data_IF_752206506398
#
_entry.id   IF_752206506398
#
_cell.length_a   1.000
_cell.length_b   1.000
_cell.length_c   1.000
_cell.angle_alpha   90.00
_cell.angle_beta   90.00
_cell.angle_gamma   90.00
#
_symmetry.space_group_name_H-M   'P 1'
#
loop_
_entity.id
_entity.type
_entity.pdbx_description
1 polymer ?
#
# COMPACT_ATOMS: atom_id res chain seq x y z
N UNK A 1 -18.20 -5.22 -8.28
CA UNK A 1 -16.66 -5.65 -9.44
C UNK A 1 -15.60 -4.39 -8.91
N UNK A 2 -15.80 -3.25 -8.99
CA UNK A 2 -14.79 -2.18 -8.77
C UNK A 2 -13.30 -2.38 -7.75
N UNK A 3 -13.50 -2.85 -6.78
CA UNK A 3 -12.95 -3.30 -5.59
C UNK A 3 -11.19 -4.29 -6.22
N UNK A 4 -11.77 -4.92 -6.74
CA UNK A 4 -10.36 -5.65 -7.11
C UNK A 4 -10.01 -5.37 -8.33
N UNK A 5 -9.77 -4.44 -8.95
CA UNK A 5 -8.73 -3.60 -9.55
C UNK A 5 -8.20 -3.14 -8.87
N UNK A 6 -8.62 -1.88 -8.22
CA UNK A 6 -7.97 -0.92 -7.06
C UNK A 6 -6.96 -1.63 -5.92
N UNK A 7 -7.28 -2.96 -5.93
CA UNK A 7 -6.25 -3.66 -4.98
C UNK A 7 -5.33 -4.64 -5.60
N UNK A 8 -5.31 -4.41 -7.10
CA UNK A 8 -4.52 -5.59 -7.29
C UNK A 8 -3.44 -4.89 -7.67
N UNK A 9 -2.14 -5.24 -8.28
CA UNK A 9 -1.51 -4.83 -9.19
C UNK A 9 -1.55 -4.20 -10.69
N UNK A 10 -1.87 -5.64 -10.72
CA UNK A 10 -2.15 -5.79 -12.39
C UNK A 10 -3.49 -4.59 -12.71
N UNK A 11 -4.39 -4.43 -12.24
CA UNK A 11 -5.27 -3.74 -12.40
C UNK A 11 -4.97 -2.30 -11.98
N UNK A 12 -4.09 -1.92 -11.08
CA UNK A 12 -3.48 -0.65 -11.26
C UNK A 12 -2.62 -0.42 -12.26
N UNK A 13 -1.48 -1.20 -13.40
CA UNK A 13 -1.36 -1.04 -14.29
C UNK A 13 -2.06 -1.14 -15.56
N UNK A 14 -2.94 -1.72 -15.85
CA UNK A 14 -4.23 -1.73 -16.13
C UNK A 14 -4.51 -0.37 -16.52
N UNK A 15 -4.98 0.37 -15.05
CA UNK A 15 -5.32 2.09 -14.93
C UNK A 15 -4.24 3.03 -16.01
N UNK A 16 -3.03 2.65 -15.41
CA UNK A 16 -1.71 3.50 -16.23
C UNK A 16 -1.69 2.90 -17.79
N UNK A 17 -2.04 1.51 -18.39
CA UNK A 17 -1.96 1.66 -19.48
C UNK A 17 -2.94 2.47 -20.38
N UNK A 18 -4.45 2.18 -19.79
CA UNK A 18 -5.62 3.04 -20.18
C UNK A 18 -5.35 4.07 -20.28
N UNK A 19 -5.13 5.03 -19.32
CA UNK A 19 -4.84 6.52 -19.21
C UNK A 19 -2.99 7.09 -20.64
N UNK A 20 -2.42 5.67 -20.81
CA UNK A 20 -1.59 6.26 -21.61
C UNK A 20 -2.35 5.94 -22.98
N UNK A 21 -2.64 5.06 -23.61
CA UNK A 21 -3.84 4.85 -24.39
C UNK A 21 -4.63 5.86 -24.98
N UNK A 22 -5.37 6.58 -23.93
CA UNK A 22 -6.35 7.59 -23.77
C UNK A 22 -5.50 8.85 -24.25
N UNK A 23 -4.87 9.11 -23.72
CA UNK A 23 -3.30 10.05 -24.41
C UNK A 23 -3.02 10.14 -25.44
N UNK A 24 -2.80 9.09 -26.26
CA UNK A 24 -2.28 8.74 -27.41
C UNK A 24 -2.93 9.05 -28.57
N UNK A 25 -4.63 8.45 -28.30
CA UNK A 25 -6.07 9.03 -29.33
C UNK A 25 -6.06 10.07 -28.89
N UNK A 26 -6.02 10.30 -28.12
CA UNK A 26 -6.79 11.90 -27.89
C UNK A 26 -5.25 12.94 -28.73
N UNK A 27 -4.67 12.69 -28.54
CA UNK A 27 -2.88 13.38 -28.98
C UNK A 27 -3.29 13.51 -30.76
N UNK A 28 -3.45 12.18 -31.20
CA UNK A 28 -3.07 12.07 -32.39
C UNK A 28 -5.13 12.61 -33.47
N UNK A 29 -5.78 12.64 -31.68
CA UNK A 29 -7.62 13.33 -32.95
C UNK A 29 -7.58 14.56 -33.12
N UNK A 30 -6.88 14.95 -31.87
CA UNK A 30 -6.40 16.78 -32.09
C UNK A 30 -5.55 17.12 -33.14
N UNK A 31 -4.61 16.29 -33.28
CA UNK A 31 -3.72 17.11 -34.51
C UNK A 31 -4.38 16.78 -35.84
N UNK A 32 -5.57 16.05 -36.25
CA UNK A 32 -6.45 15.78 -37.44
C UNK A 32 -7.57 16.75 -37.37
N UNK A 33 -7.96 17.36 -36.19
CA UNK A 33 -9.18 17.95 -35.71
C UNK A 33 -9.39 19.10 -35.91
N UNK A 34 -8.46 19.97 -35.64
CA UNK A 34 -8.32 21.34 -35.18
C UNK A 34 -9.07 22.20 -36.43
N UNK A 35 -9.92 22.94 -35.61
CA UNK A 35 -10.68 23.83 -36.35
C UNK A 35 -10.25 25.39 -36.33
N UNK A 36 -9.96 26.02 -37.54
CA UNK A 36 -9.66 27.38 -37.18
C UNK A 36 -10.38 28.31 -36.30
N UNK A 37 -11.81 27.84 -35.82
CA UNK A 37 -12.32 28.86 -34.66
C UNK A 37 -11.84 28.35 -33.05
N UNK A 38 -11.23 27.09 -33.07
CA UNK A 38 -10.38 26.70 -32.16
C UNK A 38 -9.41 27.07 -32.08
N UNK A 39 -8.18 27.42 -32.82
CA UNK A 39 -6.75 27.96 -32.85
C UNK A 39 -7.56 29.28 -32.22
N UNK A 40 -8.34 30.42 -33.21
CA UNK A 40 -8.36 31.46 -32.40
C UNK A 40 -9.03 31.69 -30.83
N UNK A 41 -9.63 30.82 -30.73
CA UNK A 41 -10.25 30.55 -29.49
C UNK A 41 -8.79 30.07 -28.23
N UNK A 42 -7.79 29.45 -28.28
CA UNK A 42 -6.33 29.13 -28.30
C UNK A 42 -6.05 30.56 -27.97
N UNK A 43 -5.44 31.15 -29.14
CA UNK A 43 -4.71 32.37 -29.34
C UNK A 43 -5.12 33.66 -28.35
N UNK A 44 -6.46 33.55 -28.05
CA UNK A 44 -7.64 34.86 -27.22
C UNK A 44 -7.07 34.41 -25.95
N UNK A 45 -7.18 32.66 -25.28
CA UNK A 45 -6.68 32.77 -23.97
C UNK A 45 -4.98 32.82 -23.96
N UNK A 46 -4.28 32.40 -24.86
CA UNK A 46 -2.65 32.78 -24.78
C UNK A 46 -2.37 34.30 -24.28
N UNK A 47 -3.10 34.80 -25.26
CA UNK A 47 -3.41 36.26 -25.06
C UNK A 47 -3.17 36.75 -23.60
N UNK A 48 -4.15 36.55 -22.67
CA UNK A 48 -4.72 36.05 -21.25
C UNK A 48 -3.13 35.69 -20.44
N UNK A 49 -2.48 34.80 -21.01
CA UNK A 49 -1.31 34.17 -20.11
C UNK A 49 -0.57 35.16 -20.38
N UNK A 50 -0.58 35.87 -21.57
CA UNK A 50 1.38 36.29 -21.51
C UNK A 50 0.45 37.98 -20.74
N UNK A 51 -0.47 38.42 -20.80
CA UNK A 51 -1.02 39.73 -19.53
C UNK A 51 -0.85 38.82 -18.14
N UNK A 52 -1.09 37.97 -18.06
CA UNK A 52 -1.14 37.36 -16.45
C UNK A 52 0.48 37.29 -16.00
N UNK A 53 1.44 37.39 -16.74
CA UNK A 53 2.76 36.98 -17.01
C UNK A 53 3.24 38.68 -16.34
N UNK A 54 2.81 39.44 -16.97
CA UNK A 54 3.36 41.09 -16.64
C UNK A 54 4.08 41.02 -18.16
N UNK A 55 4.17 40.13 -18.69
CA UNK A 55 4.95 40.49 -20.30
C UNK A 55 6.36 40.05 -19.94
N UNK A 56 6.34 38.83 -19.28
CA UNK A 56 7.93 38.47 -19.28
C UNK A 56 8.01 37.88 -20.68
N UNK A 57 9.78 38.77 -21.19
CA UNK A 57 10.46 38.87 -21.69
C UNK A 57 11.02 37.62 -22.15
N UNK A 58 10.69 36.53 -23.18
CA UNK A 58 11.45 35.50 -23.11
C UNK A 58 12.33 35.13 -24.45
N UNK A 59 12.86 36.61 -24.85
CA UNK A 59 13.84 37.04 -25.88
C UNK A 59 15.37 36.46 -24.75
N UNK A 60 15.50 36.88 -23.46
CA UNK A 60 16.47 36.69 -22.60
C UNK A 60 17.21 35.34 -22.50
N UNK A 61 16.46 34.14 -22.77
CA UNK A 61 16.35 32.84 -22.71
C UNK A 61 17.02 32.02 -24.06
N UNK A 62 16.86 32.90 -25.41
CA UNK A 62 17.44 32.79 -26.43
C UNK A 62 18.79 32.57 -26.49
N UNK A 63 19.44 33.66 -25.11
CA UNK A 63 21.00 34.28 -24.89
C UNK A 63 21.48 33.36 -24.19
N UNK A 64 21.03 32.28 -23.63
CA UNK A 64 21.22 30.93 -23.20
C UNK A 64 22.19 30.20 -23.69
N UNK A 65 23.58 29.72 -23.24
CA UNK A 65 24.92 29.26 -23.73
C UNK A 65 23.86 27.30 -24.16
N UNK A 66 24.53 27.11 -25.32
CA UNK A 66 24.18 25.36 -25.99
C UNK A 66 23.94 24.47 -24.93
N UNK A 67 24.80 24.21 -24.05
CA UNK A 67 25.34 23.30 -22.98
C UNK A 67 23.61 23.59 -21.59
N UNK A 68 23.30 24.84 -21.92
CA UNK A 68 22.15 25.21 -20.29
C UNK A 68 20.81 24.53 -21.34
N UNK A 69 21.29 25.47 -22.65
CA UNK A 69 20.00 24.40 -23.21
C UNK A 69 19.81 23.32 -23.71
N UNK A 70 21.16 21.87 -23.60
CA UNK A 70 20.87 20.56 -23.78
C UNK A 70 20.54 20.31 -22.01
N UNK A 71 21.12 20.87 -21.30
CA UNK A 71 20.33 20.67 -19.77
C UNK A 71 19.05 20.32 -19.62
N UNK A 72 18.51 21.66 -19.46
CA UNK A 72 16.95 21.36 -20.01
C UNK A 72 16.59 20.81 -20.75
N UNK A 73 16.97 20.28 -21.84
CA UNK A 73 16.26 19.77 -22.59
C UNK A 73 16.58 17.89 -22.30
N UNK A 74 17.39 17.65 -21.69
CA UNK A 74 17.58 16.41 -21.05
C UNK A 74 16.86 16.02 -19.86
N UNK A 75 16.37 17.21 -18.94
CA UNK A 75 15.88 17.00 -18.14
C UNK A 75 14.27 17.13 -18.48
N UNK A 76 13.80 17.46 -19.40
CA UNK A 76 12.31 17.66 -19.84
C UNK A 76 11.92 16.38 -20.79
N UNK A 77 13.06 16.20 -21.73
CA UNK A 77 12.43 14.65 -22.54
C UNK A 77 13.28 13.70 -21.83
N UNK A 78 14.00 13.98 -21.04
CA UNK A 78 14.64 12.29 -20.98
C UNK A 78 14.73 12.01 -19.52
N UNK A 79 14.85 12.98 -18.83
CA UNK A 79 14.76 12.82 -16.92
C UNK A 79 13.29 12.47 -16.80
N UNK A 80 12.55 12.86 -17.39
CA UNK A 80 10.96 13.19 -16.64
C UNK A 80 10.38 11.73 -17.05
N UNK A 81 10.19 11.34 -18.23
CA UNK A 81 9.55 9.97 -18.31
C UNK A 81 10.38 8.77 -17.89
N UNK A 82 11.70 9.01 -17.86
CA UNK A 82 12.48 8.41 -16.67
C UNK A 82 12.31 8.24 -15.30
N UNK A 83 11.64 9.32 -14.91
CA UNK A 83 11.69 9.20 -13.45
C UNK A 83 10.58 8.79 -13.34
N UNK A 84 9.34 9.23 -14.10
CA UNK A 84 7.95 9.22 -13.66
C UNK A 84 7.80 7.10 -14.07
N UNK A 85 8.66 6.03 -15.11
CA UNK A 85 8.58 5.07 -15.06
C UNK A 85 9.72 4.60 -13.63
N UNK A 86 10.96 4.90 -13.55
CA UNK A 86 11.81 4.36 -12.06
C UNK A 86 10.63 4.36 -11.03
N UNK A 87 10.11 5.65 -10.12
CA UNK A 87 8.91 5.73 -9.33
C UNK A 87 7.97 5.03 -9.46
N UNK A 88 7.22 4.75 -10.30
CA UNK A 88 6.65 3.54 -11.24
C UNK A 88 6.80 2.24 -10.62
N UNK A 89 7.99 1.78 -10.99
CA UNK A 89 8.75 0.28 -11.06
C UNK A 89 8.98 0.31 -9.99
N UNK A 90 9.18 1.23 -8.73
CA UNK A 90 9.90 1.38 -7.35
C UNK A 90 8.90 0.99 -6.24
N UNK A 91 8.06 1.86 -6.78
CA UNK A 91 6.37 1.90 -5.38
C UNK A 91 5.64 0.39 -6.70
N UNK A 92 5.65 0.00 -7.52
CA UNK A 92 5.23 -1.17 -7.96
C UNK A 92 5.33 -2.27 -6.98
N UNK A 93 6.62 -2.56 -6.79
CA UNK A 93 7.46 -3.65 -6.20
C UNK A 93 7.50 -3.51 -4.96
N UNK A 94 7.21 -2.65 -4.25
CA UNK A 94 6.93 -2.60 -2.43
C UNK A 94 5.93 -3.29 -1.94
N UNK A 95 6.41 -3.96 -0.93
CA UNK A 95 5.38 -4.77 0.23
C UNK A 95 4.01 -4.54 -0.51
N UNK A 96 3.42 -3.00 0.36
CA UNK A 96 3.03 -2.65 0.73
C UNK A 96 2.30 -2.25 -0.96
N UNK A 97 0.99 -1.86 -1.07
CA UNK A 97 -0.15 -1.81 -2.61
C UNK A 97 -0.38 -0.24 -2.65
N UNK A 98 -0.47 0.18 -1.44
CA UNK A 98 -1.26 1.48 -0.76
C UNK A 98 -0.03 2.69 -1.57
N UNK A 99 1.14 2.82 -1.49
CA UNK A 99 2.08 3.74 -2.08
C UNK A 99 1.71 3.94 -3.56
N UNK A 100 1.61 2.49 -4.56
CA UNK A 100 1.30 2.59 -5.82
C UNK A 100 0.19 2.73 -5.88
N UNK A 101 -0.69 2.47 -5.60
CA UNK A 101 -2.64 3.06 -5.91
C UNK A 101 -2.24 4.36 -5.53
N UNK A 102 -2.22 4.83 -4.56
CA UNK A 102 -2.31 6.62 -4.86
C UNK A 102 -1.71 7.09 -5.78
N UNK A 103 -0.27 6.70 -6.28
CA UNK A 103 0.45 7.10 -7.16
C UNK A 103 -0.46 7.01 -8.69
N UNK A 104 -0.64 5.87 -8.29
CA UNK A 104 -1.76 5.47 -10.30
C UNK A 104 -3.09 5.92 -10.36
N UNK A 105 -3.72 6.50 -8.72
CA UNK A 105 -4.87 7.20 -9.18
C UNK A 105 -4.40 8.81 -9.30
N UNK A 106 -3.96 9.58 -8.50
CA UNK A 106 -2.89 10.55 -8.19
C UNK A 106 -3.04 11.29 -9.96
N UNK A 107 -2.12 9.89 -11.03
CA UNK A 107 -1.91 10.67 -11.90
C UNK A 107 -3.28 10.63 -12.78
N UNK A 108 -3.58 9.43 -12.57
CA UNK A 108 -5.37 9.60 -13.35
C UNK A 108 -6.11 10.42 -12.51
N UNK A 109 -6.52 11.10 -11.80
CA UNK A 109 -6.95 11.81 -11.67
C UNK A 109 -6.75 13.14 -12.15
N UNK A 110 -5.64 13.78 -11.88
CA UNK A 110 -4.95 14.81 -13.08
C UNK A 110 -4.93 14.68 -14.37
N UNK A 111 -4.80 13.31 -14.61
CA UNK A 111 -5.27 13.08 -16.39
C UNK A 111 -6.60 13.69 -16.49
N UNK A 112 -7.21 13.08 -15.79
CA UNK A 112 -8.93 13.56 -16.17
C UNK A 112 -9.39 14.59 -15.80
N UNK A 113 -8.94 15.56 -15.34
CA UNK A 113 -9.49 16.69 -14.94
C UNK A 113 -8.37 17.80 -16.26
N UNK A 114 -7.44 17.52 -16.41
CA UNK A 114 -6.67 18.05 -17.47
C UNK A 114 -6.91 17.92 -18.47
N UNK A 115 -8.14 16.47 -19.21
CA UNK A 115 -9.01 16.58 -20.13
C UNK A 115 -9.67 17.00 -20.15
N UNK A 116 -10.22 17.58 -19.10
CA UNK A 116 -11.81 18.82 -19.61
C UNK A 116 -11.33 20.12 -20.31
N UNK A 117 -9.69 20.13 -19.36
CA UNK A 117 -9.38 21.60 -19.80
C UNK A 117 -8.95 21.83 -21.47
N UNK A 118 -8.19 20.49 -21.53
CA UNK A 118 -7.66 20.56 -23.19
C UNK A 118 -9.12 20.60 -24.07
N UNK A 119 -10.07 19.74 -23.63
CA UNK A 119 -11.28 20.30 -24.52
C UNK A 119 -12.01 21.14 -24.83
N UNK A 120 -11.96 22.22 -23.27
CA UNK A 120 -13.33 23.29 -23.46
C UNK A 120 -12.02 24.44 -23.03
N UNK A 121 -11.15 24.20 -22.85
CA UNK A 121 -10.07 25.37 -22.90
C UNK A 121 -8.53 25.27 -23.72
N UNK A 122 -8.29 24.69 -24.49
CA UNK A 122 -7.30 24.98 -25.23
C UNK A 122 -6.09 25.72 -25.16
N UNK A 123 -5.17 25.64 -24.58
CA UNK A 123 -3.75 26.50 -24.41
C UNK A 123 -2.83 26.37 -25.23
N UNK A 124 -2.59 27.01 -26.18
CA UNK A 124 -1.36 26.83 -26.97
C UNK A 124 0.21 26.23 -25.91
N UNK A 125 1.07 25.86 -26.64
CA UNK A 125 2.22 25.66 -26.06
C UNK A 125 3.07 27.31 -26.31
N UNK A 126 3.50 27.77 -25.59
CA UNK A 126 4.58 29.15 -25.39
C UNK A 126 4.93 30.04 -26.72
N UNK A 127 6.15 28.73 -27.43
CA UNK A 127 6.13 28.97 -28.48
C UNK A 127 5.88 28.61 -29.69
N UNK A 128 4.21 28.35 -29.21
CA UNK A 128 3.54 28.29 -30.90
C UNK A 128 3.13 29.33 -30.70
N UNK A 129 2.63 30.13 -29.48
CA UNK A 129 1.63 31.68 -29.94
C UNK A 129 2.96 32.50 -29.70
N UNK A 130 2.95 33.47 -31.35
CA UNK A 130 3.95 33.93 -31.78
C UNK A 130 4.36 35.33 -31.15
N UNK A 131 3.41 36.08 -30.50
CA UNK A 131 3.21 37.54 -29.48
C UNK A 131 4.41 37.13 -28.18
N UNK A 132 4.15 35.74 -28.21
CA UNK A 132 5.00 34.86 -27.02
C UNK A 132 6.36 35.92 -26.73
N UNK A 133 6.74 35.83 -27.99
CA UNK A 133 8.24 36.43 -28.53
C UNK A 133 8.96 35.40 -27.72
N UNK A 134 8.81 33.63 -27.87
CA UNK A 134 9.42 32.49 -27.50
C UNK A 134 9.86 31.52 -28.60
N UNK A 135 11.08 31.34 -28.44
CA UNK A 135 11.68 30.21 -29.46
C UNK A 135 11.37 29.12 -28.96
N UNK A 136 11.05 27.82 -29.42
CA UNK A 136 11.37 26.49 -29.05
C UNK A 136 12.70 26.26 -28.89
N UNK A 137 13.55 26.55 -27.63
CA UNK A 137 14.59 26.47 -27.80
C UNK A 137 15.73 24.90 -27.04
N UNK A 138 14.62 23.76 -27.18
CA UNK A 138 15.05 22.38 -28.06
C UNK A 138 15.98 22.75 -29.46
N UNK A 139 15.20 22.85 -29.87
CA UNK A 139 15.30 23.30 -31.78
C UNK A 139 16.38 23.66 -32.00
N UNK A 140 17.43 24.15 -31.02
CA UNK A 140 18.38 24.99 -31.25
C UNK A 140 19.81 24.28 -30.51
N UNK A 141 19.02 22.67 -30.59
CA UNK A 141 19.90 21.45 -29.97
C UNK A 141 19.70 20.01 -31.19
N UNK A 142 18.52 19.99 -31.25
CA UNK A 142 18.02 18.89 -31.95
C UNK A 142 16.63 18.74 -32.35
N UNK A 143 15.66 18.52 -33.43
CA UNK A 143 14.55 19.06 -33.57
C UNK A 143 13.99 17.63 -33.46
N UNK A 144 15.16 16.34 -33.16
CA UNK A 144 14.64 14.68 -33.57
C UNK A 144 13.75 14.42 -32.00
N UNK A 145 13.98 15.18 -31.19
CA UNK A 145 13.54 15.06 -29.85
C UNK A 145 12.25 15.41 -29.94
N UNK A 146 11.89 16.40 -30.55
CA UNK A 146 10.70 17.33 -30.31
C UNK A 146 9.99 16.31 -31.45
N UNK A 147 9.96 15.82 -32.28
CA UNK A 147 9.29 14.79 -33.61
C UNK A 147 8.68 13.83 -32.60
N UNK A 148 9.57 12.84 -32.15
CA UNK A 148 9.13 12.26 -31.01
C UNK A 148 8.03 12.08 -29.91
N UNK A 149 8.41 13.48 -29.33
CA UNK A 149 7.18 14.11 -28.35
C UNK A 149 6.61 14.91 -28.94
N UNK A 150 6.23 14.75 -30.29
CA UNK A 150 4.91 15.38 -30.95
C UNK A 150 3.99 14.83 -30.92
N UNK A 151 4.14 13.11 -31.45
CA UNK A 151 3.54 11.54 -30.99
C UNK A 151 2.97 11.98 -29.91
N UNK A 152 3.09 12.67 -28.85
CA UNK A 152 2.44 11.97 -27.47
C UNK A 152 1.93 13.17 -26.94
N UNK A 153 2.12 14.55 -27.56
CA UNK A 153 1.93 15.68 -26.95
C UNK A 153 1.12 16.63 -28.01
N UNK A 154 0.01 17.39 -27.88
CA UNK A 154 -0.63 18.29 -28.85
C UNK A 154 -0.47 19.48 -28.46
N UNK A 155 -0.35 20.38 -29.77
CA UNK A 155 0.00 21.95 -29.42
C UNK A 155 -0.92 22.37 -28.19
N UNK A 156 -1.55 22.43 -27.67
CA UNK A 156 -3.07 23.59 -27.35
C UNK A 156 -3.35 22.56 -25.76
N UNK A 157 -2.34 21.67 -25.51
CA UNK A 157 -2.84 20.78 -24.10
C UNK A 157 -2.13 21.56 -23.38
N UNK A 158 -1.39 22.64 -22.99
CA UNK A 158 -0.40 23.25 -22.07
C UNK A 158 -1.20 23.53 -20.86
N UNK A 159 -2.78 23.44 -20.52
CA UNK A 159 -3.66 24.00 -19.22
C UNK A 159 -4.60 22.60 -19.28
N UNK A 160 -3.99 21.98 -17.94
CA UNK A 160 -3.02 22.57 -16.57
C UNK A 160 -1.38 21.80 -17.30
N UNK A 161 -0.47 21.95 -16.55
CA UNK A 161 0.59 21.91 -16.70
C UNK A 161 0.25 20.20 -16.48
N UNK A 162 0.59 18.88 -17.13
CA UNK A 162 0.47 18.05 -16.85
C UNK A 162 2.21 17.39 -16.22
N UNK A 163 3.23 17.80 -17.09
CA UNK A 163 4.67 17.39 -16.40
C UNK A 163 4.72 18.39 -15.07
N UNK A 164 4.04 19.24 -14.37
CA UNK A 164 4.15 19.33 -13.85
C UNK A 164 2.92 18.99 -12.32
N UNK A 165 2.08 18.65 -12.96
CA UNK A 165 1.34 17.68 -11.70
C UNK A 165 2.03 16.40 -11.80
N UNK A 166 2.13 15.33 -12.93
CA UNK A 166 2.60 14.12 -12.25
C UNK A 166 3.87 14.33 -11.43
N UNK A 167 4.91 15.33 -11.99
CA UNK A 167 5.80 15.77 -10.75
C UNK A 167 5.61 16.08 -9.29
N UNK A 168 4.33 16.56 -8.94
CA UNK A 168 4.15 17.49 -7.91
C UNK A 168 3.28 15.44 -7.54
N UNK A 169 2.78 14.80 -7.76
CA UNK A 169 2.12 13.67 -7.40
C UNK A 169 3.44 12.46 -7.10
N UNK A 170 4.35 12.92 -8.05
CA UNK A 170 5.60 11.75 -7.66
C UNK A 170 5.85 12.39 -6.44
N UNK A 171 6.47 13.48 -6.32
CA UNK A 171 6.75 14.62 -4.85
C UNK A 171 6.54 13.91 -3.78
N UNK A 172 4.75 13.97 -3.70
CA UNK A 172 3.93 13.98 -2.82
C UNK A 172 3.47 12.55 -2.28
N UNK A 173 3.60 11.97 -3.48
CA UNK A 173 3.92 10.00 -2.65
C UNK A 173 5.17 10.00 -2.16
N UNK A 174 6.10 10.15 -2.65
CA UNK A 174 7.79 9.97 -2.27
C UNK A 174 7.47 10.39 -0.49
N UNK A 175 7.20 11.85 -0.38
CA UNK A 175 7.30 12.17 0.99
C UNK A 175 6.26 11.43 2.07
N UNK A 176 5.06 11.48 1.54
CA UNK A 176 4.18 11.11 2.48
C UNK A 176 4.31 9.79 2.75
N UNK A 177 5.05 8.69 2.18
CA UNK A 177 5.07 7.09 2.21
C UNK A 177 6.65 7.42 2.44
N UNK A 178 7.44 8.16 2.94
CA UNK A 178 8.51 8.31 3.53
C UNK A 178 10.03 7.06 2.41
N UNK A 179 10.12 7.48 1.16
CA UNK A 179 10.78 7.17 0.17
C UNK A 179 11.88 7.10 0.24
N UNK A 180 12.94 6.02 0.50
CA UNK A 180 14.56 6.56 0.58
C UNK A 180 14.95 7.66 -0.67
N UNK A 181 14.13 7.73 -1.92
CA UNK A 181 14.69 8.02 -3.10
C UNK A 181 13.79 9.58 -3.31
N UNK A 182 13.16 9.96 -2.00
CA UNK A 182 12.15 10.89 -2.08
C UNK A 182 12.90 12.82 -2.06
N UNK A 183 13.85 13.19 -1.84
CA UNK A 183 15.06 13.72 -2.21
C UNK A 183 15.48 13.70 -3.57
N UNK A 184 15.95 12.90 -4.32
CA UNK A 184 16.10 13.07 -5.58
C UNK A 184 15.46 13.33 -6.66
N UNK A 185 13.79 12.45 -6.27
CA UNK A 185 12.98 12.44 -6.90
C UNK A 185 12.74 14.24 -6.82
N UNK A 186 12.26 14.89 -5.92
CA UNK A 186 12.34 16.48 -5.11
C UNK A 186 13.16 17.28 -6.41
N UNK A 187 14.43 17.20 -6.42
CA UNK A 187 15.19 17.93 -6.97
C UNK A 187 15.20 17.20 -8.99
N UNK A 188 14.60 16.43 -9.35
CA UNK A 188 14.91 15.92 -10.69
C UNK A 188 13.31 16.31 -11.08
N UNK A 189 12.41 15.96 -10.27
CA UNK A 189 11.40 16.96 -10.62
C UNK A 189 10.95 18.64 -10.58
N UNK A 190 11.54 18.66 -9.77
CA UNK A 190 11.43 20.91 -9.77
C UNK A 190 12.62 20.87 -10.99
N UNK A 191 13.50 20.54 -11.17
CA UNK A 191 14.63 20.61 -12.50
C UNK A 191 13.55 20.39 -13.78
N UNK A 192 12.48 19.55 -13.86
CA UNK A 192 11.83 19.22 -15.11
C UNK A 192 10.87 20.46 -14.81
N UNK A 193 10.30 21.21 -14.06
CA UNK A 193 9.00 22.06 -13.86
C UNK A 193 9.84 23.49 -14.69
N UNK A 194 11.24 23.49 -13.91
CA UNK A 194 11.59 24.67 -14.40
C UNK A 194 12.43 24.85 -15.68
N UNK A 195 12.80 23.55 -16.37
CA UNK A 195 13.22 23.42 -17.74
C UNK A 195 12.28 23.18 -19.06
N UNK A 196 10.66 23.21 -18.89
CA UNK A 196 9.68 23.16 -19.15
C UNK A 196 9.61 24.53 -19.34
N UNK A 197 9.48 25.53 -18.06
CA UNK A 197 9.67 27.12 -18.68
C UNK A 197 10.26 27.59 -19.45
N UNK A 198 12.10 27.05 -19.02
CA UNK A 198 12.91 27.82 -19.60
C UNK A 198 12.76 27.86 -21.35
N UNK A 199 12.33 26.36 -21.34
CA UNK A 199 12.61 25.87 -22.86
C UNK A 199 11.87 26.59 -23.54
N UNK A 200 10.64 27.50 -23.28
CA UNK A 200 9.60 28.13 -23.69
C UNK A 200 8.10 27.18 -24.15
N UNK A 201 8.40 26.32 -23.76
CA UNK A 201 7.16 25.56 -23.75
C UNK A 201 5.29 25.53 -23.09
N UNK A 202 6.10 25.73 -21.74
CA UNK A 202 5.25 25.93 -20.46
C UNK A 202 4.94 27.37 -20.05
N UNK A 203 3.60 27.86 -19.50
CA UNK A 203 3.18 29.47 -19.23
C UNK A 203 3.78 28.98 -17.74
N UNK A 204 3.44 30.09 -16.95
CA UNK A 204 3.80 30.28 -15.69
C UNK A 204 2.23 30.09 -15.12
N UNK A 205 1.02 30.40 -15.58
CA UNK A 205 0.14 30.07 -14.95
C UNK A 205 -0.65 28.74 -14.78
N UNK A 206 -0.27 28.02 -15.86
CA UNK A 206 -0.33 26.65 -16.34
C UNK A 206 0.53 25.21 -15.41
N UNK A 207 1.78 26.26 -15.02
CA UNK A 207 2.59 25.28 -14.57
C UNK A 207 2.22 25.25 -12.71
N UNK A 208 1.82 26.42 -12.55
CA UNK A 208 0.91 26.74 -11.05
C UNK A 208 -0.18 25.80 -10.67
N UNK A 209 -1.18 26.14 -11.92
CA UNK A 209 -2.67 25.26 -11.75
C UNK A 209 -1.91 23.70 -11.90
N UNK A 210 -1.24 23.16 -12.99
CA UNK A 210 -0.30 22.00 -12.96
C UNK A 210 0.01 21.41 -11.43
N UNK A 211 0.97 22.34 -10.88
CA UNK A 211 1.26 21.99 -9.71
C UNK A 211 0.34 22.35 -8.34
N UNK A 212 -0.54 22.92 -8.37
CA UNK A 212 -1.87 22.51 -7.83
C UNK A 212 -2.85 21.28 -7.67
N UNK A 213 -3.13 21.37 -9.10
CA UNK A 213 -3.40 19.75 -9.15
C UNK A 213 -3.39 19.03 -9.11
N UNK A 214 -1.60 18.89 -9.07
CA UNK A 214 -1.00 17.44 -8.90
C UNK A 214 -1.06 16.88 -6.98
N UNK A 215 -1.13 17.82 -6.80
CA UNK A 215 -1.20 17.91 -5.02
C UNK A 215 -2.45 17.50 -4.71
N UNK A 216 -3.69 18.43 -5.23
CA UNK A 216 -5.09 18.56 -5.03
C UNK A 216 -5.27 16.73 -5.65
N UNK A 217 -4.78 16.27 -6.48
CA UNK A 217 -5.29 14.81 -6.98
C UNK A 217 -4.42 13.57 -5.81
N UNK A 218 -2.98 13.98 -5.59
CA UNK A 218 -2.97 13.08 -4.66
C UNK A 218 -3.31 13.13 -3.39
N UNK A 219 -3.52 14.37 -2.88
CA UNK A 219 -4.52 14.16 -1.79
C UNK A 219 -5.99 13.68 -1.88
N UNK A 220 -6.62 13.57 -2.79
CA UNK A 220 -8.12 12.89 -3.12
C UNK A 220 -7.45 11.44 -3.29
N UNK A 221 -6.29 11.38 -4.18
CA UNK A 221 -6.44 9.32 -4.20
C UNK A 221 -6.04 8.94 -2.56
N UNK A 222 -5.21 9.73 -2.13
CA UNK A 222 -5.46 9.19 -0.14
C UNK A 222 -6.46 8.81 0.46
N UNK A 223 -7.13 10.49 0.28
CA UNK A 223 -8.50 9.60 1.05
C UNK A 223 -9.67 8.53 0.43
N UNK A 224 -9.64 8.57 -1.31
CA UNK A 224 -10.32 7.36 -1.63
C UNK A 224 -9.30 5.95 -1.17
N UNK A 225 -8.52 5.95 -1.19
CA UNK A 225 -7.53 4.46 -0.73
C UNK A 225 -8.06 4.49 0.78
N UNK A 226 -8.45 5.23 1.29
CA UNK A 226 -8.45 5.12 2.86
C UNK A 226 -9.91 4.24 2.74
N UNK A 227 -10.73 5.03 2.22
CA UNK A 227 -12.69 4.29 1.62
C UNK A 227 -12.48 2.94 0.95
N UNK A 228 -11.62 3.04 0.09
CA UNK A 228 -11.37 1.89 -0.66
C UNK A 228 -11.16 0.83 0.37
N UNK A 229 -10.17 0.87 0.99
CA UNK A 229 -9.36 -0.28 2.34
C UNK A 229 -10.26 -0.67 2.98
N UNK A 230 -11.62 0.51 3.78
CA UNK A 230 -12.29 0.66 4.08
C UNK A 230 -13.63 -0.58 3.70
N UNK A 231 -13.94 0.16 2.40
CA UNK A 231 -15.03 -1.16 2.10
C UNK A 231 -13.92 -2.30 1.92
N UNK A 232 -13.24 -2.76 1.67
CA UNK A 232 -12.51 -4.19 1.03
C UNK A 232 -12.72 -4.73 2.40
N UNK A 233 -12.20 -3.89 3.73
CA UNK A 233 -12.69 -4.92 5.03
C UNK A 233 -13.74 -5.20 5.48
N UNK A 234 -14.49 -4.46 4.56
CA UNK A 234 -16.19 -4.51 5.46
C UNK A 234 -16.44 -6.08 4.66
N UNK A 235 -16.55 -5.97 3.16
CA UNK A 235 -16.70 -6.87 1.93
C UNK A 235 -16.24 -7.82 2.05
N UNK A 236 -14.62 -8.29 2.44
CA UNK A 236 -14.01 -9.36 2.89
C UNK A 236 -14.75 -10.45 3.52
N UNK A 237 -15.28 -10.25 5.13
CA UNK A 237 -15.98 -11.20 5.61
C UNK A 237 -17.23 -11.54 4.97
N UNK A 238 -18.55 -10.88 4.10
CA UNK A 238 -19.26 -11.43 3.81
C UNK A 238 -19.12 -11.99 1.98
N UNK A 239 -18.13 -11.77 1.32
CA UNK A 239 -17.77 -12.64 0.32
C UNK A 239 -17.29 -14.19 1.13
N UNK A 240 -16.28 -13.82 1.50
CA UNK A 240 -15.68 -15.24 2.41
C UNK A 240 -17.00 -15.65 2.66
N UNK A 241 -18.20 -15.20 3.86
CA UNK A 241 -19.38 -16.20 4.28
C UNK A 241 -20.34 -16.84 3.05
N UNK A 242 -21.03 -15.82 1.88
CA UNK A 242 -20.79 -15.99 0.64
C UNK A 242 -20.89 -17.15 -0.30
N UNK A 243 -19.20 -17.14 -0.47
CA UNK A 243 -18.67 -18.32 -1.55
C UNK A 243 -18.37 -19.62 -0.44
N UNK A 244 -18.62 -19.24 0.63
CA UNK A 244 -18.38 -20.88 1.24
C UNK A 244 -19.91 -21.80 1.44
N UNK A 245 -21.10 -20.82 1.58
CA UNK A 245 -22.01 -21.16 1.41
C UNK A 245 -22.76 -21.29 -0.09
N UNK A 246 -21.60 -20.97 -1.38
CA UNK A 246 -22.56 -21.39 -2.56
C UNK A 246 -21.49 -22.55 -2.88
N UNK A 247 -20.40 -22.46 -2.62
CA UNK A 247 -19.41 -23.73 -2.69
C UNK A 247 -19.13 -25.50 -1.65
N UNK A 248 -20.27 -25.18 -1.09
CA UNK A 248 -20.24 -26.14 0.46
C UNK A 248 -18.67 -26.38 1.28
N UNK A 249 -17.87 -25.59 0.60
CA UNK A 249 -16.82 -25.42 1.64
C UNK A 249 -16.91 -24.95 2.84
N UNK A 250 -16.97 -25.56 3.58
CA UNK A 250 -17.04 -25.07 5.07
C UNK A 250 -15.95 -23.98 5.69
N UNK A 251 -16.02 -22.70 5.55
CA UNK A 251 -14.66 -22.03 5.74
C UNK A 251 -13.48 -22.10 6.57
N UNK A 252 -12.52 -22.17 6.17
CA UNK A 252 -11.67 -22.03 7.00
C UNK A 252 -11.34 -21.58 8.43
N UNK A 253 -11.89 -22.08 9.52
CA UNK A 253 -12.61 -21.72 10.83
C UNK A 253 -11.21 -21.05 11.58
N UNK A 254 -10.99 -20.16 11.77
CA UNK A 254 -9.86 -19.02 12.21
C UNK A 254 -9.96 -19.67 13.77
N UNK A 255 -8.83 -20.02 14.15
CA UNK A 255 -8.30 -20.66 15.50
C UNK A 255 -8.15 -19.73 16.35
N UNK A 256 -8.92 -19.87 17.73
CA UNK A 256 -9.30 -19.06 18.70
C UNK A 256 -7.90 -19.24 19.91
N UNK A 257 -7.30 -20.65 20.05
CA UNK A 257 -6.94 -20.58 21.13
C UNK A 257 -5.47 -21.68 20.67
N UNK A 258 -4.69 -21.70 21.60
CA UNK A 258 -3.07 -22.87 21.40
C UNK A 258 -3.61 -23.38 22.53
N UNK A 259 -3.56 -24.49 22.20
CA UNK A 259 -3.20 -26.18 23.69
C UNK A 259 -2.20 -26.55 23.53
N UNK A 260 -1.75 -26.43 24.68
CA UNK A 260 0.04 -27.14 25.19
C UNK A 260 0.06 -27.88 26.11
N UNK A 261 0.51 -28.72 25.95
CA UNK A 261 0.80 -29.92 27.03
C UNK A 261 1.78 -30.69 27.13
N UNK A 262 2.23 -31.38 27.62
CA UNK A 262 3.23 -32.08 28.47
C UNK A 262 2.99 -33.86 27.50
N UNK A 263 3.51 -34.71 26.54
CA UNK A 263 3.26 -35.49 25.07
C UNK A 263 3.35 -36.60 26.35
N UNK A 264 4.20 -36.86 27.07
CA UNK A 264 3.85 -38.72 27.64
C UNK A 264 2.98 -38.28 28.82
N UNK A 265 2.06 -37.45 29.18
CA UNK A 265 1.50 -37.21 30.65
C UNK A 265 -0.01 -36.66 29.67
N UNK A 266 0.05 -35.79 29.27
CA UNK A 266 -1.19 -34.64 28.66
C UNK A 266 -1.76 -34.92 27.66
N UNK A 267 -1.39 -36.00 27.04
CA UNK A 267 -1.78 -35.50 24.93
C UNK A 267 -3.43 -36.92 25.03
N UNK A 268 -4.13 -37.34 26.31
CA UNK A 268 -5.13 -37.66 26.24
C UNK A 268 -6.66 -36.85 26.49
N UNK A 269 -5.91 -36.08 27.40
CA UNK A 269 -6.26 -35.03 28.20
C UNK A 269 -6.41 -33.39 26.74
N UNK A 270 -5.28 -33.09 26.38
CA UNK A 270 -4.96 -31.86 25.57
C UNK A 270 -6.01 -32.15 24.35
N UNK A 271 -6.53 -33.80 23.79
CA UNK A 271 -7.31 -33.99 22.84
C UNK A 271 -8.86 -34.18 23.35
N UNK A 272 -9.03 -34.48 24.35
CA UNK A 272 -10.31 -34.10 24.81
C UNK A 272 -10.83 -32.52 25.27
N UNK A 273 -9.87 -31.98 25.34
CA UNK A 273 -10.18 -30.30 25.58
C UNK A 273 -10.52 -30.22 24.45
N UNK A 274 -9.51 -29.84 23.08
CA UNK A 274 -9.93 -29.77 21.81
C UNK A 274 -11.16 -29.68 21.28
N UNK A 275 -11.44 -31.23 21.49
CA UNK A 275 -12.90 -32.05 21.11
C UNK A 275 -13.97 -31.08 21.78
N UNK A 276 -13.68 -30.93 23.15
CA UNK A 276 -15.03 -30.48 24.18
C UNK A 276 -14.61 -28.69 23.41
N UNK A 277 -13.56 -27.80 23.71
CA UNK A 277 -13.77 -26.67 23.06
C UNK A 277 -14.15 -26.55 21.66
N UNK A 278 -14.23 -27.44 20.35
CA UNK A 278 -14.53 -27.33 19.06
C UNK A 278 -15.75 -27.19 19.29
N UNK A 279 -16.66 -28.31 20.30
CA UNK A 279 -18.14 -28.52 20.48
C UNK A 279 -18.90 -27.21 20.86
N UNK A 280 -18.00 -26.35 21.79
CA UNK A 280 -18.26 -24.91 22.10
C UNK A 280 -17.91 -23.98 21.04
N UNK A 281 -17.60 -23.70 20.05
CA UNK A 281 -17.15 -23.01 18.91
C UNK A 281 -15.85 -22.32 19.58
N UNK A 282 -15.21 -22.73 20.25
CA UNK A 282 -13.68 -22.59 20.31
C UNK A 282 -12.76 -23.25 19.15
N UNK A 283 -11.81 -22.95 18.36
CA UNK A 283 -11.04 -23.29 17.44
C UNK A 283 -10.03 -23.51 17.96
N UNK A 284 -8.99 -24.64 18.22
CA UNK A 284 -7.49 -24.61 18.69
C UNK A 284 -6.92 -25.30 17.73
N UNK A 285 -5.46 -25.01 17.85
CA UNK A 285 -4.32 -25.86 17.68
C UNK A 285 -4.15 -26.39 18.31
N UNK A 286 -3.68 -27.94 18.60
CA UNK A 286 -3.20 -28.74 19.45
C UNK A 286 -1.69 -29.25 18.97
N UNK A 287 -0.49 -29.09 19.43
CA UNK A 287 0.77 -29.38 19.25
C UNK A 287 0.65 -30.26 18.12
N UNK A 288 0.78 -30.54 16.96
CA UNK A 288 1.11 -31.69 15.74
C UNK A 288 2.17 -32.69 16.11
N UNK A 289 1.97 -34.25 16.22
CA UNK A 289 3.03 -34.90 16.60
C UNK A 289 3.88 -35.11 14.67
N UNK A 290 4.67 -34.08 13.99
CA UNK A 290 4.23 -34.27 12.74
C UNK A 290 5.58 -33.61 11.86
N UNK A 291 6.45 -33.15 12.63
CA UNK A 291 7.68 -32.66 11.76
C UNK A 291 9.32 -32.16 11.96
N UNK A 292 9.92 -32.44 11.51
CA UNK A 292 11.05 -32.92 12.03
C UNK A 292 12.31 -31.05 12.88
N UNK A 293 13.28 -31.82 13.07
CA UNK A 293 13.86 -31.16 14.56
C UNK A 293 14.86 -29.84 14.79
N UNK A 294 14.52 -29.08 13.38
CA UNK A 294 15.18 -27.75 13.36
C UNK A 294 14.36 -26.55 12.57
N UNK A 295 13.19 -26.84 12.31
CA UNK A 295 12.40 -25.89 11.73
C UNK A 295 10.98 -25.64 12.66
N UNK A 296 10.81 -26.46 13.48
CA UNK A 296 10.04 -26.38 14.11
C UNK A 296 9.30 -25.72 14.93
N UNK A 297 10.37 -24.81 15.83
CA UNK A 297 9.90 -23.68 16.63
C UNK A 297 9.58 -22.48 16.46
N UNK A 298 10.02 -21.96 15.50
CA UNK A 298 9.92 -20.38 14.96
C UNK A 298 8.07 -20.29 14.74
N UNK A 299 7.79 -21.56 13.74
CA UNK A 299 6.56 -21.30 13.58
C UNK A 299 5.33 -21.99 14.72
N UNK A 300 5.93 -23.00 15.78
CA UNK A 300 4.87 -23.01 16.79
C UNK A 300 5.00 -21.65 18.08
N UNK A 301 5.53 -20.56 17.54
CA UNK A 301 6.05 -19.96 18.82
C UNK A 301 4.71 -18.36 18.12
N UNK A 302 5.05 -18.06 16.74
CA UNK A 302 4.22 -17.54 15.91
C UNK A 302 2.78 -18.07 15.76
N UNK A 303 2.34 -19.39 15.97
CA UNK A 303 0.91 -19.79 16.10
C UNK A 303 0.44 -19.15 17.26
N UNK A 304 0.92 -19.35 18.70
CA UNK A 304 0.84 -18.82 19.96
C UNK A 304 0.45 -17.62 19.75
N UNK A 305 1.70 -16.84 19.07
CA UNK A 305 1.04 -14.63 19.14
C UNK A 305 -0.26 -14.74 18.19
N UNK A 306 -0.28 -15.59 17.44
CA UNK A 306 -1.77 -15.14 16.49
C UNK A 306 -2.57 -15.46 17.43
N UNK A 307 -2.72 -15.97 18.36
CA UNK A 307 -4.54 -16.73 19.10
C UNK A 307 -4.45 -15.57 19.86
N UNK A 308 -5.77 -15.42 20.48
CA UNK A 308 -5.80 -14.81 21.60
C UNK A 308 -5.46 -15.29 22.62
N UNK A 309 -5.97 -16.83 23.21
CA UNK A 309 -6.28 -17.69 24.00
C UNK A 309 -4.92 -19.02 23.97
N UNK A 310 -4.51 -19.18 25.30
CA UNK A 310 -3.52 -20.22 25.37
C UNK A 310 -4.00 -21.09 26.24
N UNK A 311 -4.44 -22.53 26.30
CA UNK A 311 -4.69 -23.07 27.12
C UNK A 311 -3.31 -24.01 27.23
N UNK A 312 -2.95 -24.07 28.94
CA UNK A 312 -2.30 -25.41 28.92
C UNK A 312 -2.90 -26.23 30.16
N UNK A 313 -2.66 -27.58 29.47
CA UNK A 313 -2.80 -28.96 29.96
C UNK A 313 -1.54 -29.70 30.82
N UNK A 314 -1.90 -29.43 32.62
CA UNK A 314 -1.01 -29.58 33.34
C UNK A 314 -1.75 -30.96 34.11
N UNK A 315 -0.81 -31.76 33.01
CA UNK A 315 -1.12 -33.20 34.11
C UNK A 315 0.05 -33.81 35.13
N UNK A 316 0.19 -34.72 36.09
CA UNK A 316 1.04 -35.41 36.71
C UNK A 316 2.51 -35.22 35.72
N UNK A 317 3.71 -34.42 36.75
CA UNK A 317 5.07 -34.49 35.75
C UNK A 317 5.00 -33.57 34.69
N UNK A 318 4.04 -32.50 34.20
CA UNK A 318 4.15 -31.68 33.37
C UNK A 318 4.94 -30.83 33.30
N UNK A 319 5.33 -30.53 34.46
CA UNK A 319 6.46 -28.67 34.66
C UNK A 319 7.81 -29.56 34.81
N UNK A 320 7.92 -31.16 35.18
CA UNK A 320 9.39 -31.42 35.41
C UNK A 320 10.44 -31.34 34.82
N UNK A 321 10.34 -30.99 33.30
CA UNK A 321 11.65 -30.64 32.74
C UNK A 321 11.62 -29.10 32.46
N UNK A 322 10.63 -28.21 32.93
CA UNK A 322 10.69 -26.61 33.02
C UNK A 322 11.68 -26.34 33.53
N UNK A 323 12.71 -26.74 34.34
CA UNK A 323 14.02 -26.22 34.75
C UNK A 323 15.16 -26.25 33.31
N UNK A 324 15.04 -26.88 32.46
CA UNK A 324 15.49 -27.28 31.10
C UNK A 324 15.32 -25.54 30.06
N UNK A 325 16.30 -25.12 29.89
CA UNK A 325 15.64 -23.70 29.04
C UNK A 325 15.35 -24.17 27.26
N UNK A 326 15.50 -25.66 27.03
CA UNK A 326 15.12 -25.74 25.77
C UNK A 326 14.08 -26.45 25.71
N UNK A 327 13.39 -26.94 26.86
CA UNK A 327 12.12 -27.59 27.33
C UNK A 327 11.04 -26.65 26.27
N UNK A 328 10.45 -27.51 25.65
CA UNK A 328 9.15 -26.85 24.76
C UNK A 328 8.10 -26.41 25.99
N UNK A 329 7.94 -26.90 26.69
CA UNK A 329 6.28 -26.39 27.55
C UNK A 329 6.73 -25.22 28.09
N UNK A 330 7.94 -24.90 28.65
CA UNK A 330 8.50 -24.23 29.12
C UNK A 330 8.80 -22.47 27.88
N UNK A 331 9.07 -23.09 27.16
CA UNK A 331 9.31 -22.23 25.78
C UNK A 331 7.80 -21.75 25.19
N UNK A 332 6.81 -22.65 25.30
CA UNK A 332 5.41 -21.98 24.81
C UNK A 332 5.09 -21.15 25.74
N UNK A 333 4.65 -21.50 27.19
CA UNK A 333 4.17 -20.68 28.26
C UNK A 333 4.92 -19.46 28.31
N UNK A 334 6.75 -19.32 28.15
CA UNK A 334 7.08 -17.91 28.15
C UNK A 334 6.78 -17.68 26.95
N UNK A 335 6.85 -17.94 26.34
CA UNK A 335 6.28 -16.69 25.07
C UNK A 335 4.79 -16.93 24.91
N UNK A 336 3.60 -17.07 25.46
CA UNK A 336 2.21 -17.05 25.44
C UNK A 336 2.41 -15.99 26.61
N UNK A 337 3.19 -15.67 27.93
CA UNK A 337 3.37 -14.65 28.95
C UNK A 337 4.03 -13.15 28.32
N UNK A 338 5.06 -13.67 27.44
CA UNK A 338 5.57 -12.50 26.72
C UNK A 338 4.90 -11.50 25.74
N UNK A 339 3.85 -12.55 25.50
CA UNK A 339 3.12 -12.02 24.16
C UNK A 339 1.82 -11.34 24.72
N UNK A 340 1.58 -11.94 26.38
CA UNK A 340 0.35 -11.34 26.74
C UNK A 340 -0.98 -12.22 26.39
N UNK A 341 -1.07 -13.32 26.33
CA UNK A 341 -2.16 -14.16 25.86
C UNK A 341 -2.79 -14.71 26.82
N UNK A 342 -4.23 -14.45 26.42
CA UNK A 342 -5.09 -15.41 27.57
C UNK A 342 -4.93 -16.50 27.93
N UNK A 343 -4.04 -16.69 29.54
CA UNK A 343 -3.12 -18.01 29.97
C UNK A 343 -4.44 -18.64 30.74
N UNK A 344 -4.79 -20.08 30.66
CA UNK A 344 -5.93 -20.18 31.41
C UNK A 344 -5.62 -22.07 31.63
N UNK A 345 -4.93 -21.91 32.86
CA UNK A 345 -4.00 -23.62 33.27
C UNK A 345 -5.31 -24.12 33.73
N UNK A 346 -4.83 -25.97 32.98
CA UNK A 346 -6.11 -26.52 32.86
C UNK A 346 -5.51 -27.91 33.67
N UNK A 347 -6.32 -28.01 35.32
CA UNK A 347 -5.17 -29.31 35.41
C UNK A 347 -6.32 -30.96 35.83
N UNK A 348 -5.52 -31.00 35.67
CA UNK A 348 -5.70 -32.72 35.81
C UNK A 348 -5.24 -33.84 36.63
N UNK A 349 -5.92 -35.17 37.18
CA UNK A 349 -5.05 -35.79 38.43
C UNK A 349 -4.30 -35.54 38.96
N UNK A 350 -4.75 -34.89 39.86
CA UNK A 350 -5.00 -33.90 41.08
C UNK A 350 -3.17 -33.01 40.82
N UNK A 351 -2.62 -32.86 39.73
CA UNK A 351 -1.79 -32.06 39.69
C UNK A 351 -1.38 -31.57 40.58
N UNK A 352 -0.07 -31.00 41.03
CA UNK A 352 0.87 -29.87 41.94
C UNK A 352 2.05 -29.46 41.07
N UNK A 353 1.64 -28.33 41.42
CA UNK A 353 2.96 -27.37 41.05
C UNK A 353 4.56 -27.62 41.99
N UNK A 354 5.54 -27.84 41.05
CA UNK A 354 6.74 -28.02 41.76
C UNK A 354 6.83 -27.32 42.57
N UNK A 355 8.14 -27.15 43.57
CA UNK A 355 7.99 -26.24 44.64
C UNK A 355 9.02 -24.90 43.80
N UNK A 356 8.93 -23.89 44.36
CA UNK A 356 8.85 -22.56 43.45
C UNK A 356 9.91 -22.33 43.42
N UNK A 357 11.27 -22.37 44.07
CA UNK A 357 12.45 -22.81 44.53
C UNK A 357 13.03 -23.29 42.57
N UNK A 358 12.11 -24.45 41.91
CA UNK A 358 12.10 -25.02 40.84
C UNK A 358 11.80 -24.19 39.71
N UNK A 359 10.83 -23.57 39.78
CA UNK A 359 9.86 -22.92 38.64
C UNK A 359 11.16 -21.88 38.45
N UNK A 360 11.40 -21.86 37.02
CA UNK A 360 12.16 -20.64 36.28
C UNK A 360 11.35 -19.50 36.69
N UNK A 361 12.50 -18.33 36.66
CA UNK A 361 11.74 -16.70 36.39
C UNK A 361 10.89 -16.47 35.64
N UNK A 362 11.07 -17.04 34.27
CA UNK A 362 10.23 -16.66 32.86
C UNK A 362 8.41 -17.29 33.08
N UNK A 363 8.40 -18.17 34.38
CA UNK A 363 7.61 -18.88 34.19
C UNK A 363 6.08 -18.54 35.68
N UNK A 364 6.72 -17.85 36.64
CA UNK A 364 6.82 -17.06 37.67
C UNK A 364 4.80 -16.91 37.66
N UNK A 365 4.91 -16.04 36.50
CA UNK A 365 3.21 -15.34 36.15
C UNK A 365 2.38 -16.58 36.16
N UNK A 366 2.42 -17.38 35.67
CA UNK A 366 1.81 -18.63 35.29
C UNK A 366 1.38 -19.14 36.69
N UNK A 367 1.76 -19.09 37.78
CA UNK A 367 1.51 -19.61 39.42
C UNK A 367 0.62 -18.16 39.83
N UNK A 368 -0.03 -17.36 38.78
CA UNK A 368 -0.91 -16.18 39.38
C UNK A 368 -2.15 -15.64 38.35
N UNK A 369 -1.92 -17.12 37.49
CA UNK A 369 -3.17 -17.51 36.65
C UNK A 369 -4.59 -18.45 37.15
N UNK A 370 -5.81 -18.17 37.10
CA UNK A 370 -6.76 -18.62 37.59
C UNK A 370 -6.80 -19.78 36.66
N UNK A 371 -6.54 -21.03 37.73
CA UNK A 371 -6.57 -22.14 36.96
C UNK A 371 -7.93 -22.84 37.23
N UNK A 372 -8.46 -24.18 36.24
CA UNK A 372 -9.51 -25.16 36.32
C UNK A 372 -9.18 -26.24 36.24
N UNK A 373 -9.40 -26.93 37.62
CA UNK A 373 -9.37 -28.24 37.83
C UNK A 373 -10.47 -29.38 37.03
N UNK A 374 -9.79 -30.46 36.12
CA UNK A 374 -10.65 -31.43 35.50
C UNK A 374 -11.36 -31.75 36.89
N UNK A 375 -12.42 -31.73 36.50
CA UNK A 375 -13.55 -32.72 37.38
C UNK A 375 -14.24 -34.10 36.34
N UNK A 376 -14.40 -35.20 36.92
CA UNK A 376 -14.58 -36.45 35.65
C UNK A 376 -15.95 -36.26 36.31
N UNK A 377 -16.36 -35.73 37.38
CA UNK A 377 -17.87 -35.98 37.65
C UNK A 377 -18.55 -34.81 37.16
N UNK A 378 -18.05 -33.92 37.21
CA UNK A 378 -18.68 -32.28 36.60
C UNK A 378 -18.11 -32.26 35.29
N UNK A 379 -18.15 -32.82 34.11
CA UNK A 379 -17.47 -32.78 32.97
C UNK A 379 -17.68 -31.98 32.57
N UNK A 380 -18.95 -31.74 32.00
CA UNK A 380 -20.07 -30.40 31.15
C UNK A 380 -19.46 -29.62 31.05
N UNK A 381 -19.98 -29.26 32.81
CA UNK A 381 -19.23 -27.78 33.36
C UNK A 381 -18.55 -27.46 33.80
N UNK A 382 -17.31 -28.42 33.70
CA UNK A 382 -15.94 -27.81 33.77
C UNK A 382 -15.47 -27.17 32.67
N UNK A 383 -15.85 -27.76 31.40
CA UNK A 383 -15.92 -27.18 30.01
C UNK A 383 -16.42 -26.33 29.45
N UNK A 384 -17.57 -25.89 30.65
CA UNK A 384 -18.44 -24.58 29.89
C UNK A 384 -17.59 -22.96 30.79
N UNK A 385 -17.05 -24.03 32.04
CA UNK A 385 -16.27 -23.04 32.82
C UNK A 385 -15.08 -22.75 31.76
N UNK A 386 -14.12 -23.70 31.04
CA UNK A 386 -13.11 -23.22 30.72
C UNK A 386 -13.43 -22.68 29.37
N UNK A 387 -14.71 -22.39 28.78
CA UNK A 387 -15.02 -21.71 27.45
C UNK A 387 -15.76 -20.34 27.96
N UNK A 388 -15.85 -19.84 29.11
CA UNK A 388 -15.83 -18.96 29.81
C UNK A 388 -14.78 -17.62 30.15
N UNK A 389 -14.05 -18.67 30.28
CA UNK A 389 -11.94 -18.19 30.94
C UNK A 389 -11.88 -17.76 29.27
N UNK A 390 -12.22 -18.18 28.09
CA UNK A 390 -11.78 -17.78 26.84
C UNK A 390 -12.35 -16.54 26.28
N UNK A 391 -10.90 -15.77 25.71
CA UNK A 391 -12.23 -14.42 25.21
C UNK A 391 -12.48 -14.63 23.66
N UNK A 392 -13.64 -14.50 23.51
CA UNK A 392 -14.22 -14.66 22.04
C UNK A 392 -13.33 -13.07 21.26
N UNK A 393 -13.37 -13.48 19.98
CA UNK A 393 -12.22 -12.89 18.83
C UNK A 393 -13.70 -11.60 18.64
#
# INVERSE_FOLDING_TARGET
MNHRILNNRMGLLFILLTLFVVNYTETQLEMNLQTPAQIDKGYAIAQVFTELEGGLDFSRFVGLGKGVVAAHSIAYYVVFPLLLLAVGSCLLFRREITPFRVLTLGLALSYLIALVFFIVFPVPERWAFPPADALLLSDAWSTRWIELYRSFKALDNSFPSLPAAFSLVMIFVCFRYRSKFRYPVFFLSLAVILSSFTLGIHWLPDLLTGGFLGVFSASLAVLWDHRIVDAIKKVQPELATEGTRILGIKPVEKKTTFISYRRETGSIMARIVQSELKKRGHLSFLDVDDLGPKQFGERLLREIASVPNFVVVLSPGAMDRCDQHEDWLRREIAHAIMTHRNIVPFMVDEFQYPQKKEIPDDLEELLHHNGIIYSHEYFDATFDKLSDFLQKN
#
